data_IF_296408681468
#
_entry.id   IF_296408681468
#
_cell.length_a   1.000
_cell.length_b   1.000
_cell.length_c   1.000
_cell.angle_alpha   90.00
_cell.angle_beta   90.00
_cell.angle_gamma   90.00
#
_symmetry.space_group_name_H-M   'P 1'
#
loop_
_entity.id
_entity.type
_entity.pdbx_description
1 polymer ?
#
# COMPACT_ATOMS: atom_id res chain seq x y z
N UNK A 1 -3.05 -1.45 26.88
CA UNK A 1 -1.85 -0.98 25.73
C UNK A 1 -2.63 -1.74 24.86
N UNK A 2 -2.69 -1.39 23.61
CA UNK A 2 -2.37 -2.10 22.33
C UNK A 2 -1.51 -2.96 22.15
N UNK A 3 -1.82 -4.16 22.00
CA UNK A 3 -0.44 -5.05 21.09
C UNK A 3 -0.44 -4.56 19.81
N UNK A 4 0.53 -4.24 19.13
CA UNK A 4 0.62 -4.27 17.60
C UNK A 4 0.02 -5.63 17.05
N UNK A 5 -0.25 -4.94 15.76
CA UNK A 5 -0.98 -6.24 15.13
C UNK A 5 -0.08 -7.10 14.22
N UNK A 6 -0.21 -8.71 15.02
CA UNK A 6 0.67 -9.81 13.73
C UNK A 6 0.18 -9.07 12.40
N UNK A 7 1.48 -9.51 12.17
CA UNK A 7 1.82 -9.69 10.37
C UNK A 7 1.93 -10.48 9.79
N UNK A 8 1.06 -11.65 9.62
CA UNK A 8 1.21 -12.62 9.02
C UNK A 8 2.52 -12.48 7.89
N UNK A 9 3.27 -14.01 8.37
CA UNK A 9 4.88 -14.13 7.84
C UNK A 9 4.13 -15.45 7.07
N UNK A 10 4.58 -15.21 5.33
CA UNK A 10 5.11 -16.53 4.39
C UNK A 10 3.42 -17.13 4.48
N UNK A 11 2.35 -16.48 4.51
CA UNK A 11 0.79 -17.56 4.56
C UNK A 11 0.86 -18.10 3.00
N UNK A 12 -0.02 -18.93 3.41
CA UNK A 12 -0.72 -20.05 1.74
C UNK A 12 -0.58 -19.24 0.96
N UNK A 13 -1.07 -17.92 0.64
CA UNK A 13 -1.50 -17.02 -0.30
C UNK A 13 0.17 -16.49 -0.47
N UNK A 14 0.78 -16.25 -0.10
CA UNK A 14 2.46 -15.82 -0.19
C UNK A 14 3.48 -16.98 -1.14
N UNK A 15 3.08 -17.87 -0.81
CA UNK A 15 3.76 -18.81 -1.64
C UNK A 15 3.43 -18.67 -3.33
N UNK A 16 2.38 -18.86 -3.56
CA UNK A 16 2.03 -18.77 -4.80
C UNK A 16 2.82 -17.16 -5.50
N UNK A 17 3.00 -16.22 -4.74
CA UNK A 17 3.25 -14.87 -5.35
C UNK A 17 4.73 -14.59 -4.30
N UNK A 18 5.54 -14.07 -5.60
CA UNK A 18 6.63 -13.14 -4.60
C UNK A 18 6.60 -11.84 -4.72
N UNK A 19 7.60 -10.92 -3.93
CA UNK A 19 7.17 -9.52 -3.86
C UNK A 19 8.63 -9.37 -4.30
N UNK A 20 9.22 -8.07 -4.80
CA UNK A 20 10.04 -7.71 -5.26
C UNK A 20 10.09 -5.82 -5.42
N UNK A 21 11.47 -5.32 -4.61
CA UNK A 21 11.16 -3.82 -5.07
C UNK A 21 10.85 -3.52 -6.12
N UNK A 22 10.18 -2.67 -6.94
CA UNK A 22 10.04 -2.13 -8.23
C UNK A 22 11.55 -1.04 -8.84
N UNK A 23 11.86 -1.69 -9.78
CA UNK A 23 13.13 -0.43 -10.13
C UNK A 23 12.68 0.28 -10.93
N UNK A 24 12.13 1.50 -10.54
CA UNK A 24 11.99 2.72 -11.23
C UNK A 24 12.84 3.38 -12.79
N UNK A 25 14.35 2.83 -12.00
CA UNK A 25 15.23 2.86 -13.41
C UNK A 25 14.92 2.11 -14.59
N UNK A 26 14.20 0.93 -14.67
CA UNK A 26 14.32 0.09 -15.81
C UNK A 26 12.76 -0.16 -16.42
N UNK A 27 13.18 0.30 -17.46
CA UNK A 27 11.82 0.80 -18.58
C UNK A 27 11.10 -0.37 -18.27
N UNK A 28 11.43 -2.29 -18.69
CA UNK A 28 10.55 -2.63 -18.20
C UNK A 28 9.63 -2.77 -17.29
N UNK A 29 10.35 -2.55 -15.82
CA UNK A 29 9.19 -2.18 -14.44
C UNK A 29 8.52 -1.21 -14.73
N UNK A 30 9.00 -0.10 -15.03
CA UNK A 30 8.07 1.25 -15.40
C UNK A 30 7.12 0.80 -16.25
N UNK A 31 6.96 0.11 -17.23
CA UNK A 31 6.07 -0.05 -18.18
C UNK A 31 4.94 -0.64 -17.55
N UNK A 32 5.43 -1.84 -16.53
CA UNK A 32 4.58 -2.94 -15.96
C UNK A 32 3.87 -2.37 -14.86
N UNK A 33 4.22 -1.39 -13.93
CA UNK A 33 4.32 -0.58 -12.88
C UNK A 33 2.91 0.07 -13.39
N UNK A 34 3.59 0.97 -14.60
CA UNK A 34 1.90 1.70 -15.10
C UNK A 34 0.87 1.17 -15.85
N UNK A 35 1.28 0.20 -16.43
CA UNK A 35 0.34 -0.78 -17.39
C UNK A 35 -1.27 -1.41 -16.12
N UNK A 36 -0.20 -1.73 -15.08
CA UNK A 36 -1.14 -2.33 -13.85
C UNK A 36 -2.25 -0.85 -13.23
N UNK A 37 -1.46 0.30 -12.81
CA UNK A 37 -2.26 1.25 -12.35
C UNK A 37 -3.25 1.61 -13.39
N UNK A 38 -3.00 1.46 -14.25
CA UNK A 38 -4.25 2.00 -15.75
C UNK A 38 -4.97 1.47 -15.86
N UNK A 39 -4.77 -0.14 -15.69
CA UNK A 39 -5.99 -1.04 -15.92
C UNK A 39 -6.64 -1.24 -14.02
N UNK A 40 -6.01 -1.56 -13.34
CA UNK A 40 -6.47 -1.74 -11.91
C UNK A 40 -7.37 -0.47 -11.63
N UNK A 41 -6.94 0.67 -12.28
CA UNK A 41 -8.36 1.96 -11.37
C UNK A 41 -8.57 2.61 -12.74
N UNK A 42 -8.76 2.01 -14.18
CA UNK A 42 -9.67 2.30 -15.40
C UNK A 42 -9.04 4.14 -15.58
N UNK A 43 -7.65 4.08 -15.43
CA UNK A 43 -7.53 5.56 -15.35
C UNK A 43 -6.30 5.91 -15.31
N UNK A 44 -6.19 7.06 -16.23
CA UNK A 44 -4.13 7.47 -15.86
C UNK A 44 -3.84 7.90 -14.46
N UNK A 45 -4.76 8.41 -14.38
CA UNK A 45 -4.53 9.29 -12.57
C UNK A 45 -3.62 8.40 -11.68
N UNK A 46 -3.73 7.40 -11.46
CA UNK A 46 -3.25 6.39 -10.30
C UNK A 46 -1.25 6.77 -10.70
N UNK A 47 -1.46 6.39 -12.34
CA UNK A 47 -0.43 5.71 -12.85
C UNK A 47 0.65 6.99 -13.17
N UNK A 48 -0.32 8.29 -13.32
CA UNK A 48 0.84 9.55 -13.20
C UNK A 48 1.34 10.23 -12.04
N UNK A 49 0.28 9.34 -10.41
CA UNK A 49 0.96 9.43 -9.20
C UNK A 49 1.83 9.21 -9.35
N UNK A 50 2.28 7.61 -9.45
CA UNK A 50 3.61 6.45 -9.13
C UNK A 50 4.54 7.26 -10.09
N UNK A 51 4.06 7.76 -11.35
CA UNK A 51 5.51 8.52 -11.95
C UNK A 51 5.78 9.67 -11.11
N UNK A 52 4.86 10.52 -10.79
CA UNK A 52 5.57 11.85 -9.92
C UNK A 52 5.87 11.36 -8.69
N UNK A 53 5.99 10.19 -8.02
CA UNK A 53 6.66 10.15 -6.71
C UNK A 53 7.48 9.22 -7.19
N UNK A 54 7.92 8.24 -8.08
CA UNK A 54 9.16 8.05 -8.40
C UNK A 54 10.37 9.07 -9.06
N UNK A 55 10.00 9.99 -9.48
CA UNK A 55 10.32 10.69 -9.99
C UNK A 55 11.15 12.17 -8.53
N UNK A 56 10.72 11.86 -7.42
CA UNK A 56 11.55 12.49 -6.40
C UNK A 56 10.28 13.09 -5.24
N UNK A 57 8.81 13.07 -6.10
CA UNK A 57 8.25 14.48 -5.24
C UNK A 57 8.37 13.67 -3.89
N UNK A 58 7.64 15.05 -3.05
CA UNK A 58 7.96 14.31 -1.30
C UNK A 58 6.83 13.33 -0.92
N UNK A 59 7.47 12.50 -0.14
CA UNK A 59 6.68 11.66 0.88
C UNK A 59 7.06 10.16 -0.28
N UNK A 60 8.09 9.65 -0.91
CA UNK A 60 8.73 8.58 -1.99
C UNK A 60 9.58 8.32 -0.83
N UNK A 61 9.56 6.63 -0.65
CA UNK A 61 9.98 6.01 -0.06
C UNK A 61 10.46 4.90 -0.93
N UNK A 62 11.09 4.75 -1.66
CA UNK A 62 11.87 3.63 -2.59
C UNK A 62 11.67 2.32 -2.06
N UNK A 63 11.98 2.11 -1.06
CA UNK A 63 12.11 0.67 -0.05
C UNK A 63 10.76 0.09 -0.17
N UNK A 64 9.53 0.70 -0.21
CA UNK A 64 8.41 0.48 0.20
C UNK A 64 7.57 0.86 -1.44
N UNK A 65 8.10 0.63 -2.57
CA UNK A 65 7.59 0.52 -3.82
C UNK A 65 7.85 -1.05 -4.07
N UNK A 66 6.81 -1.97 -4.21
CA UNK A 66 7.24 -3.25 -4.40
C UNK A 66 5.89 -3.80 -5.23
N UNK A 67 6.60 -4.88 -6.58
CA UNK A 67 5.82 -5.75 -7.29
C UNK A 67 5.10 -6.84 -6.94
N UNK A 68 4.47 -7.41 -7.60
CA UNK A 68 4.17 -9.30 -7.39
C UNK A 68 4.10 -9.52 -8.33
N UNK A 69 4.88 -10.84 -8.21
CA UNK A 69 4.35 -11.87 -9.20
C UNK A 69 4.44 -13.43 -9.19
N UNK A 70 3.95 -13.96 -9.91
CA UNK A 70 3.95 -15.51 -9.62
C UNK A 70 5.18 -16.18 -8.97
N UNK A 71 5.36 -17.05 -8.67
CA UNK A 71 6.72 -18.05 -7.66
C UNK A 71 7.45 -18.36 -9.14
N UNK A 72 8.63 -18.53 -8.77
CA UNK A 72 9.21 -19.00 -10.08
C UNK A 72 9.19 -20.46 -10.58
N UNK A 73 8.97 -20.23 -11.53
CA UNK A 73 8.34 -21.75 -12.64
C UNK A 73 9.76 -22.93 -12.31
N UNK A 74 8.82 -23.77 -11.83
CA UNK A 74 10.24 -24.76 -11.35
C UNK A 74 10.86 -25.33 -13.12
N UNK A 75 12.40 -25.49 -12.57
CA UNK A 75 12.93 -26.47 -13.29
C UNK A 75 13.49 -24.81 -14.31
N UNK A 76 13.43 -23.65 -14.12
CA UNK A 76 13.92 -22.81 -14.94
C UNK A 76 14.15 -21.44 -13.61
N UNK A 77 14.89 -20.64 -14.16
CA UNK A 77 15.08 -19.09 -13.23
C UNK A 77 13.97 -18.26 -13.32
N UNK A 78 12.61 -18.24 -14.16
CA UNK A 78 11.99 -17.51 -14.68
C UNK A 78 10.86 -17.03 -13.87
N UNK A 79 10.26 -16.20 -14.06
CA UNK A 79 9.01 -15.91 -12.98
C UNK A 79 8.49 -15.25 -14.10
N UNK A 80 6.99 -14.79 -13.96
CA UNK A 80 5.94 -14.07 -14.79
C UNK A 80 6.60 -12.72 -14.16
N UNK A 81 5.80 -12.01 -15.46
CA UNK A 81 5.87 -10.01 -15.49
C UNK A 81 5.35 -10.30 -14.22
N UNK A 82 5.11 -8.53 -13.67
CA UNK A 82 5.11 -7.97 -12.58
C UNK A 82 3.03 -7.79 -13.02
N UNK A 83 2.25 -8.59 -11.63
CA UNK A 83 0.81 -8.76 -11.88
C UNK A 83 0.46 -7.88 -10.71
N UNK A 84 1.03 -7.53 -9.93
CA UNK A 84 0.20 -6.34 -8.76
C UNK A 84 1.58 -5.13 -8.34
N UNK A 85 1.22 -3.93 -7.82
CA UNK A 85 1.96 -3.04 -7.50
C UNK A 85 1.59 -2.66 -6.15
N UNK A 86 2.40 -2.18 -5.17
CA UNK A 86 2.04 -1.66 -4.12
C UNK A 86 3.13 -0.60 -3.53
N UNK A 87 2.53 0.46 -3.06
CA UNK A 87 3.33 1.39 -2.04
C UNK A 87 2.81 1.98 -0.99
N UNK A 88 3.66 1.86 0.10
CA UNK A 88 3.80 2.78 1.52
C UNK A 88 4.13 4.61 0.85
N UNK A 89 4.18 5.25 1.48
CA UNK A 89 4.62 6.45 1.45
C UNK A 89 4.60 7.09 2.40
N UNK A 90 5.22 8.51 2.86
CA UNK A 90 4.84 8.99 3.82
C UNK A 90 4.12 10.15 3.89
N UNK A 91 3.23 9.73 4.61
CA UNK A 91 2.00 11.17 5.04
C UNK A 91 1.95 11.33 6.32
N UNK A 92 0.93 12.28 7.05
CA UNK A 92 1.08 13.09 8.15
C UNK A 92 -0.13 13.06 8.79
N UNK A 93 -0.46 12.69 9.68
CA UNK A 93 -1.83 13.09 11.11
C UNK A 93 -1.40 14.37 11.60
N UNK A 94 -1.69 15.45 11.56
CA UNK A 94 -1.27 16.91 11.85
C UNK A 94 0.24 16.94 11.51
N UNK A 95 1.00 17.31 12.14
CA UNK A 95 2.67 17.05 12.41
C UNK A 95 3.32 15.70 12.42
N UNK A 96 2.49 14.49 12.98
CA UNK A 96 3.35 13.27 12.95
C UNK A 96 3.31 12.57 11.79
N UNK A 97 4.86 12.13 11.71
CA UNK A 97 5.12 11.26 10.44
C UNK A 97 4.40 10.02 10.59
N UNK A 98 3.58 9.69 9.77
CA UNK A 98 3.13 7.95 9.60
C UNK A 98 3.31 7.38 8.22
N UNK A 99 2.88 6.69 7.51
CA UNK A 99 2.52 6.10 6.67
C UNK A 99 1.33 5.94 5.87
N UNK A 100 1.07 5.86 4.45
CA UNK A 100 0.00 5.56 3.59
C UNK A 100 0.12 4.47 2.89
N UNK A 101 -0.81 3.17 3.05
CA UNK A 101 -1.05 2.23 2.01
C UNK A 101 -1.76 3.13 0.61
N UNK A 102 -0.74 3.35 -0.61
CA UNK A 102 -1.23 3.73 -1.53
C UNK A 102 -0.15 4.40 -2.64
N UNK A 103 -0.07 4.18 -3.82
CA UNK A 103 -1.53 3.43 -4.43
C UNK A 103 -1.05 1.72 -4.47
N UNK A 104 -2.04 1.49 -4.85
CA UNK A 104 -1.49 -0.17 -4.98
C UNK A 104 -2.62 -0.90 -5.52
N UNK A 105 -2.65 -1.62 -6.66
CA UNK A 105 -3.68 -2.47 -7.67
C UNK A 105 -2.95 -3.74 -8.09
N UNK A 106 -3.49 -4.65 -8.93
CA UNK A 106 -3.51 -5.74 -9.19
C UNK A 106 -4.26 -5.65 -10.69
N UNK A 107 -3.56 -6.54 -11.46
CA UNK A 107 -4.35 -6.62 -12.71
C UNK A 107 -5.85 -7.49 -12.68
N UNK A 108 -6.25 -7.48 -13.35
CA UNK A 108 -7.74 -7.38 -13.70
C UNK A 108 -7.95 -8.90 -13.43
N UNK A 109 -7.50 -9.33 -14.17
CA UNK A 109 -7.54 -11.30 -14.58
C UNK A 109 -6.69 -11.63 -13.48
N UNK A 110 -6.05 -10.94 -12.40
CA UNK A 110 -5.42 -11.46 -11.51
C UNK A 110 -5.81 -11.22 -10.14
N UNK A 111 -6.95 -9.84 -10.04
CA UNK A 111 -7.28 -9.60 -9.04
C UNK A 111 -8.31 -11.04 -7.90
N UNK A 112 -8.34 -11.40 -6.59
CA UNK A 112 -9.02 -12.50 -6.20
C UNK A 112 -8.15 -13.47 -5.60
N UNK A 113 -6.44 -13.83 -6.48
CA UNK A 113 -6.03 -14.57 -6.42
C UNK A 113 -4.87 -14.49 -5.00
N UNK A 114 -5.01 -13.24 -4.65
CA UNK A 114 -3.76 -13.31 -3.32
C UNK A 114 -2.61 -12.65 -3.49
N UNK A 115 -2.59 -11.99 -4.66
CA UNK A 115 -1.67 -10.90 -4.86
C UNK A 115 -1.44 -9.88 -4.04
N UNK A 116 -2.71 -9.22 -4.43
CA UNK A 116 -2.56 -7.68 -3.62
C UNK A 116 -2.57 -8.13 -2.07
N UNK A 117 -3.00 -9.06 -1.71
CA UNK A 117 -2.54 -9.63 0.13
C UNK A 117 -1.28 -9.82 0.11
N UNK A 118 -0.70 -10.31 -0.91
CA UNK A 118 0.98 -10.85 -0.75
C UNK A 118 1.57 -9.54 -0.60
N UNK A 119 1.33 -8.47 -1.42
CA UNK A 119 1.86 -7.02 -1.76
C UNK A 119 1.79 -6.60 -0.05
N UNK A 120 0.89 -6.27 0.56
CA UNK A 120 -0.05 -5.73 1.84
C UNK A 120 0.94 -6.31 2.78
N UNK A 121 0.91 -7.60 2.93
CA UNK A 121 1.64 -8.26 3.75
C UNK A 121 2.96 -7.80 3.95
N UNK A 122 3.88 -7.93 2.74
CA UNK A 122 5.15 -7.92 2.24
C UNK A 122 5.29 -5.95 2.87
N UNK A 123 4.75 -5.67 2.46
CA UNK A 123 4.82 -3.69 3.07
C UNK A 123 5.05 -3.79 4.29
N UNK A 124 3.54 -4.07 5.13
CA UNK A 124 3.55 -4.37 6.32
C UNK A 124 4.95 -4.60 7.36
N UNK A 125 5.18 -5.54 7.14
CA UNK A 125 6.80 -6.28 7.24
C UNK A 125 7.53 -5.87 7.27
N UNK A 126 7.31 -5.45 6.14
CA UNK A 126 8.94 -4.21 6.06
C UNK A 126 8.98 -3.13 6.53
N UNK A 127 7.65 -2.45 6.48
CA UNK A 127 7.94 -1.13 7.42
C UNK A 127 7.59 -1.70 9.58
N UNK A 128 7.36 -2.91 9.58
CA UNK A 128 7.52 -3.04 10.75
C UNK A 128 8.93 -3.58 11.64
N UNK A 129 9.32 -4.09 10.33
CA UNK A 129 10.99 -4.41 10.31
C UNK A 129 11.54 -3.21 10.21
N UNK A 130 11.84 -1.99 10.05
CA UNK A 130 11.82 -0.93 9.60
C UNK A 130 11.94 0.40 11.00
N UNK A 131 10.98 0.03 11.99
CA UNK A 131 10.41 0.30 12.91
C UNK A 131 9.41 1.79 12.80
N UNK A 132 8.79 1.56 11.70
CA UNK A 132 7.50 2.33 11.46
C UNK A 132 6.39 2.04 12.45
N UNK A 133 5.75 3.04 12.92
CA UNK A 133 4.61 3.05 14.02
C UNK A 133 3.28 3.03 13.24
N UNK A 134 2.71 3.80 12.37
CA UNK A 134 1.21 3.74 12.00
C UNK A 134 1.69 3.59 10.62
N UNK A 135 0.43 3.17 10.41
CA UNK A 135 -0.18 2.86 8.49
C UNK A 135 -1.04 3.13 8.55
N UNK A 136 -1.90 4.18 7.76
CA UNK A 136 -3.18 4.45 7.16
C UNK A 136 -3.19 3.84 5.87
N UNK A 137 -4.65 3.65 5.69
CA UNK A 137 -5.45 3.08 4.43
C UNK A 137 -6.58 3.64 4.40
N UNK A 138 -6.88 4.57 3.02
CA UNK A 138 -8.17 4.52 2.52
C UNK A 138 -8.78 3.60 1.46
N UNK A 139 -9.53 2.33 2.11
CA UNK A 139 -10.18 1.60 1.26
C UNK A 139 -11.31 0.68 2.23
N UNK A 140 -11.55 -0.21 1.60
CA UNK A 140 -12.78 -1.40 1.84
C UNK A 140 -12.42 -1.88 3.14
N UNK A 141 -13.60 -1.26 4.55
CA UNK A 141 -13.05 -2.04 5.98
C UNK A 141 -12.83 -3.89 5.85
N UNK A 142 -14.40 -4.06 4.95
CA UNK A 142 -14.05 -5.82 5.29
C UNK A 142 -12.49 -6.30 4.81
N UNK A 143 -11.86 -5.93 3.74
CA UNK A 143 -10.83 -5.88 3.33
C UNK A 143 -9.43 -5.70 4.18
N UNK A 144 -9.21 -4.59 4.39
CA UNK A 144 -8.04 -4.15 5.64
C UNK A 144 -8.37 -4.56 6.78
N UNK A 145 -9.70 -5.40 7.79
CA UNK A 145 -9.35 -5.89 8.95
C UNK A 145 -8.92 -6.85 9.22
N UNK A 146 -8.60 -7.49 8.13
CA UNK A 146 -7.80 -8.87 7.80
C UNK A 146 -6.55 -8.95 8.51
N UNK A 147 -5.91 -7.89 8.01
CA UNK A 147 -4.50 -7.02 8.34
C UNK A 147 -4.67 -6.38 9.72
N UNK A 148 -5.57 -6.14 10.42
CA UNK A 148 -5.43 -5.76 11.55
C UNK A 148 -6.53 -4.06 11.55
N UNK A 149 -6.21 -3.01 10.44
CA UNK A 149 -6.69 -2.21 10.20
C UNK A 149 -7.97 -2.05 10.80
N UNK A 150 -8.08 -0.69 11.94
CA UNK A 150 -9.30 -0.31 12.13
C UNK A 150 -9.75 1.22 12.06
N UNK A 151 -11.10 1.34 12.37
CA UNK A 151 -11.63 3.30 11.96
C UNK A 151 -10.48 4.12 12.54
N UNK A 152 -10.12 4.76 11.27
CA UNK A 152 -9.47 6.16 12.36
C UNK A 152 -9.73 7.39 12.99
N UNK A 153 -11.20 7.15 12.87
CA UNK A 153 -12.00 8.30 13.61
C UNK A 153 -12.05 7.39 15.74
N UNK A 154 -12.11 6.37 15.86
CA UNK A 154 -11.73 5.84 16.77
C UNK A 154 -10.48 6.33 17.92
N UNK A 155 -9.83 6.95 16.87
CA UNK A 155 -8.43 7.63 17.42
C UNK A 155 -8.43 9.45 17.24
N UNK A 156 -9.47 9.85 16.66
CA UNK A 156 -9.62 11.18 16.47
C UNK A 156 -8.87 11.54 15.46
N UNK A 157 -9.04 10.56 14.23
CA UNK A 157 -8.04 10.74 12.77
C UNK A 157 -9.04 10.65 11.69
N UNK A 158 -9.07 12.10 11.47
CA UNK A 158 -9.85 12.61 10.04
C UNK A 158 -9.36 12.94 8.92
N UNK A 159 -9.93 12.92 7.71
CA UNK A 159 -9.05 13.33 6.31
C UNK A 159 -10.42 14.34 5.67
N UNK A 160 -10.64 15.24 4.98
CA UNK A 160 -11.25 16.11 4.69
C UNK A 160 -11.58 15.98 3.32
N UNK A 161 -10.67 14.61 3.00
CA UNK A 161 -10.99 13.93 1.00
C UNK A 161 -12.18 12.64 1.75
N UNK A 162 -11.97 12.44 2.81
CA UNK A 162 -13.35 10.85 3.37
C UNK A 162 -14.05 11.26 3.28
N UNK A 163 -14.84 10.63 2.08
CA UNK A 163 -16.49 11.27 2.01
C UNK A 163 -16.95 9.60 2.63
N UNK A 164 -16.44 8.96 2.98
CA UNK A 164 -16.89 7.58 3.72
C UNK A 164 -15.52 7.28 4.78
N UNK A 165 -16.09 7.87 5.75
CA UNK A 165 -15.20 7.94 6.65
C UNK A 165 -15.15 6.67 7.59
N UNK A 166 -15.87 5.79 7.41
CA UNK A 166 -15.44 4.08 7.59
C UNK A 166 -14.66 3.87 6.77
N UNK A 167 -14.23 4.31 5.72
CA UNK A 167 -13.02 3.95 5.23
C UNK A 167 -12.03 4.15 5.65
N UNK A 168 -11.54 5.29 6.13
CA UNK A 168 -10.08 6.17 6.59
C UNK A 168 -9.71 4.74 7.87
N UNK A 169 -8.97 4.45 7.91
CA UNK A 169 -8.25 3.22 9.03
C UNK A 169 -6.90 3.30 9.26
N UNK A 170 -6.77 2.92 10.50
CA UNK A 170 -5.00 2.83 10.82
C UNK A 170 -4.70 1.79 10.84
N UNK A 171 -3.35 1.12 11.40
CA UNK A 171 -2.72 0.10 11.92
C UNK A 171 -1.74 0.64 12.87
N UNK A 172 -1.16 0.13 14.33
CA UNK A 172 -0.24 0.48 14.95
C UNK A 172 1.19 -1.06 14.42
N UNK A 173 2.42 -0.66 14.06
CA UNK A 173 2.79 -2.19 13.85
C UNK A 173 3.88 -2.12 15.23
N UNK A 174 4.23 -1.12 15.64
CA UNK A 174 5.04 -1.84 17.00
C UNK A 174 4.36 -1.66 18.66
N UNK A 175 4.33 -2.82 19.09
CA UNK A 175 3.93 -2.97 20.32
C UNK A 175 4.06 -1.36 20.96
N UNK A 176 3.03 -0.71 21.97
CA UNK A 176 2.74 0.61 22.53
C UNK A 176 2.90 1.77 21.90
N UNK A 177 2.90 1.45 20.27
CA UNK A 177 2.71 2.77 19.48
C UNK A 177 1.08 3.38 19.93
N UNK A 178 1.15 4.30 19.39
CA UNK A 178 -0.24 5.21 19.75
C UNK A 178 -0.56 5.86 18.59
N UNK A 179 -1.39 5.83 17.85
CA UNK A 179 -1.73 6.47 17.09
C UNK A 179 -2.29 8.06 17.29
N UNK A 180 -1.56 8.98 16.69
CA UNK A 180 -1.93 10.61 16.71
C UNK A 180 -3.28 11.00 16.43
N UNK A 181 -3.96 12.00 17.37
CA UNK A 181 -5.31 12.41 16.79
C UNK A 181 -5.01 13.03 15.72
N UNK A 182 -5.75 13.75 14.60
CA UNK A 182 -5.57 14.66 14.11
C UNK A 182 -5.96 14.67 12.76
N UNK A 183 -5.87 15.90 11.72
CA UNK A 183 -6.04 15.46 9.95
C UNK A 183 -4.89 14.73 9.44
N UNK A 184 -5.58 13.33 8.91
CA UNK A 184 -4.68 12.77 7.92
C UNK A 184 -4.59 13.54 6.48
N UNK A 185 -3.69 13.43 6.29
CA UNK A 185 -2.48 14.36 4.51
C UNK A 185 -1.90 13.21 3.77
N UNK A 186 -2.39 12.72 3.18
CA UNK A 186 -1.36 12.61 1.92
C UNK A 186 -0.38 13.03 1.91
N UNK A 187 0.72 12.93 1.26
CA UNK A 187 2.03 13.89 0.52
C UNK A 187 1.63 14.51 -0.91
N UNK A 188 1.84 15.89 -1.30
CA UNK A 188 1.27 16.83 -1.94
C UNK A 188 0.70 16.29 -3.39
N UNK A 189 1.42 15.33 -4.01
CA UNK A 189 1.42 14.67 -5.27
C UNK A 189 -0.05 14.12 -5.37
N UNK A 190 -0.49 13.23 -4.19
CA UNK A 190 -1.67 12.84 -4.39
C UNK A 190 -3.48 14.24 -4.70
N UNK A 191 -2.50 15.19 -4.33
CA UNK A 191 -4.01 16.69 -4.69
C UNK A 191 -5.07 15.92 -3.30
N UNK A 192 -5.54 17.03 -2.97
CA UNK A 192 -6.32 16.74 -1.75
C UNK A 192 -8.28 16.53 -2.48
N UNK A 193 -8.52 16.36 -3.74
CA UNK A 193 -9.57 16.28 -4.10
C UNK A 193 -9.45 14.64 -4.85
N UNK A 194 -8.76 14.01 -4.69
CA UNK A 194 -8.81 12.83 -5.87
C UNK A 194 -8.39 11.35 -5.08
N UNK A 195 -8.25 11.46 -3.73
CA UNK A 195 -8.17 10.30 -2.76
C UNK A 195 -9.60 9.25 -3.47
N UNK A 196 -9.26 8.04 -3.90
CA UNK A 196 -10.89 7.26 -3.88
C UNK A 196 -10.44 6.10 -3.20
N UNK A 197 -11.06 5.28 -2.72
CA UNK A 197 -11.51 3.93 -1.48
C UNK A 197 -10.30 3.10 -2.79
N UNK A 198 -9.36 2.50 -2.07
CA UNK A 198 -8.46 1.58 -2.65
C UNK A 198 -8.85 0.27 -2.77
N UNK A 199 -8.76 -0.57 -4.22
CA UNK A 199 -9.41 -1.44 -4.44
C UNK A 199 -8.91 -2.66 -3.78
N UNK A 200 -9.45 -3.58 -3.47
CA UNK A 200 -8.81 -4.81 -3.29
C UNK A 200 -7.78 -5.77 -3.93
#
# INVERSE_FOLDING_TARGET
GHRAAHVPAGQDLGHRWSTREADHDDPADRRAVRQIAELAFASTAEADLVEALAGGAEGWLPQYSLVAMTAAIPGTDLQSDPMGYGTLVRAHIDDAEVLALAPHGVLPEHQGEGAGTALVNALLQKAQADGEEVVVVYGWPEYYAKFGFHRASEHGVHAAFARQPEALQVLTLQDGAEVPAGEFRYPPAFGAENAQVAGR
#
